data_IF_430658627255
#
_entry.id   IF_430658627255
#
_cell.length_a   1.000
_cell.length_b   1.000
_cell.length_c   1.000
_cell.angle_alpha   90.00
_cell.angle_beta   90.00
_cell.angle_gamma   90.00
#
_symmetry.space_group_name_H-M   'P 1'
#
loop_
_entity.id
_entity.type
_entity.pdbx_description
1 polymer ?
#
# COMPACT_ATOMS: atom_id res chain seq x y z
N UNK A 1 11.42 4.04 -3.94
CA UNK A 1 10.99 3.80 -5.02
C UNK A 1 11.00 5.05 -6.21
N UNK A 2 10.18 4.01 -7.32
CA UNK A 2 10.12 4.93 -8.97
C UNK A 2 8.28 5.40 -8.78
N UNK A 3 8.37 6.98 -9.21
CA UNK A 3 7.22 7.33 -8.90
C UNK A 3 6.21 6.97 -9.22
N UNK A 4 6.06 6.52 -10.33
CA UNK A 4 4.90 5.77 -11.33
C UNK A 4 4.58 3.81 -10.49
N UNK A 5 5.26 3.48 -9.38
CA UNK A 5 4.96 2.75 -8.93
C UNK A 5 3.69 3.04 -7.31
N UNK A 6 4.62 4.06 -6.90
CA UNK A 6 3.94 4.88 -5.57
C UNK A 6 2.50 5.23 -6.44
N UNK A 7 2.29 6.30 -7.76
CA UNK A 7 0.87 6.71 -8.45
C UNK A 7 0.05 5.38 -8.55
N UNK A 8 0.77 4.10 -8.87
CA UNK A 8 -0.11 3.11 -9.34
C UNK A 8 -0.66 2.25 -7.71
N UNK A 9 0.24 2.68 -6.77
CA UNK A 9 -0.24 1.53 -5.28
C UNK A 9 -1.35 2.82 -5.01
N UNK A 10 -1.48 4.28 -4.94
CA UNK A 10 -2.11 5.00 -4.31
C UNK A 10 -3.86 4.90 -5.12
N UNK A 11 -3.70 5.00 -6.52
CA UNK A 11 -4.37 5.03 -7.26
C UNK A 11 -5.22 3.16 -6.90
N UNK A 12 -4.95 2.20 -6.72
CA UNK A 12 -5.35 0.63 -6.23
C UNK A 12 -6.02 1.26 -4.59
N UNK A 13 -5.26 2.02 -4.06
CA UNK A 13 -5.65 2.32 -2.40
C UNK A 13 -7.04 3.42 -2.56
N UNK A 14 -7.49 4.00 -3.56
CA UNK A 14 -8.20 4.79 -3.88
C UNK A 14 -9.45 3.75 -4.51
N UNK A 15 -9.15 2.92 -5.01
CA UNK A 15 -10.27 1.64 -4.97
C UNK A 15 -10.90 1.14 -4.04
N UNK A 16 -10.14 1.12 -3.08
CA UNK A 16 -10.19 0.20 -1.86
C UNK A 16 -11.15 1.01 -0.82
N UNK A 17 -10.81 2.66 -0.91
CA UNK A 17 -11.32 4.11 -0.33
C UNK A 17 -10.29 4.05 0.66
N UNK A 18 -8.87 3.82 0.68
CA UNK A 18 -7.59 3.82 1.44
C UNK A 18 -6.70 4.64 1.05
N UNK A 19 -6.20 5.23 1.88
CA UNK A 19 -5.04 6.08 1.50
C UNK A 19 -3.57 5.85 2.28
N UNK A 20 -2.44 6.20 1.40
CA UNK A 20 -1.10 5.84 2.12
C UNK A 20 -0.09 7.39 2.30
N UNK A 21 0.59 8.18 2.74
CA UNK A 21 1.66 8.80 2.78
C UNK A 21 2.82 7.88 1.71
N UNK A 22 3.20 8.54 0.69
CA UNK A 22 4.27 7.95 -0.23
C UNK A 22 5.76 7.28 0.53
N UNK A 23 5.65 8.03 1.52
CA UNK A 23 6.88 8.34 2.43
C UNK A 23 7.04 6.88 3.27
N UNK A 24 5.45 6.21 3.60
CA UNK A 24 5.34 4.72 4.32
C UNK A 24 5.06 3.54 3.06
N UNK A 25 5.67 3.92 1.77
CA UNK A 25 5.62 3.04 0.70
C UNK A 25 7.13 2.28 0.05
N UNK A 26 7.55 1.38 0.95
CA UNK A 26 8.79 0.94 0.94
C UNK A 26 8.50 -0.33 -0.48
N UNK A 27 9.68 -0.51 -0.49
CA UNK A 27 9.67 -2.01 -1.69
C UNK A 27 10.19 -3.09 -1.10
N UNK A 28 10.23 -3.81 -0.72
CA UNK A 28 10.06 -5.25 0.48
C UNK A 28 10.09 -6.42 -1.05
N UNK A 29 11.77 -7.36 -1.51
CA UNK A 29 11.34 -7.77 -2.23
C UNK A 29 10.79 -7.64 -3.89
N UNK A 30 10.38 -8.75 -4.12
CA UNK A 30 9.38 -7.98 -5.30
C UNK A 30 8.39 -7.30 -5.52
N UNK A 31 7.70 -7.62 -3.74
CA UNK A 31 6.63 -6.71 -3.67
C UNK A 31 6.76 -5.28 -3.07
N UNK A 32 5.89 -4.65 -2.30
CA UNK A 32 5.95 -3.63 -1.60
C UNK A 32 5.08 -3.50 -0.25
N UNK A 33 5.88 -2.91 0.99
CA UNK A 33 5.44 -2.86 2.48
C UNK A 33 4.41 -1.19 2.21
N UNK A 34 3.72 -1.13 3.02
CA UNK A 34 2.94 -0.19 3.19
C UNK A 34 2.27 0.16 4.84
N UNK A 35 3.04 0.65 5.59
CA UNK A 35 2.79 1.02 6.60
C UNK A 35 1.45 2.35 6.75
N UNK A 36 0.84 2.17 7.92
CA UNK A 36 0.07 3.62 8.19
C UNK A 36 -1.46 3.56 7.49
N UNK A 37 -1.43 2.79 6.11
CA UNK A 37 -2.70 2.74 5.32
C UNK A 37 -4.18 3.28 6.10
N UNK A 38 -4.48 4.24 5.89
CA UNK A 38 -5.78 4.60 5.87
C UNK A 38 -6.66 4.24 5.24
N UNK A 39 -7.61 3.26 5.92
CA UNK A 39 -8.89 2.94 5.62
C UNK A 39 -10.02 3.58 6.34
N UNK A 40 -11.51 3.47 5.52
CA UNK A 40 -12.37 4.22 6.25
C UNK A 40 -12.79 3.62 7.94
N UNK A 41 -12.21 1.75 7.88
CA UNK A 41 -12.51 0.93 9.08
C UNK A 41 -11.26 1.60 9.99
N UNK A 42 -10.27 2.26 9.66
CA UNK A 42 -9.16 1.72 10.77
C UNK A 42 -7.51 1.99 9.78
N UNK A 43 -6.72 2.21 10.89
CA UNK A 43 -5.39 1.85 9.78
C UNK A 43 -4.91 0.95 9.76
N UNK A 44 -4.05 0.55 8.79
CA UNK A 44 -3.45 -1.16 8.19
C UNK A 44 -2.05 -1.06 8.06
N UNK A 45 -1.58 -2.10 8.33
CA UNK A 45 -0.09 -2.40 7.39
C UNK A 45 -0.41 -3.50 6.33
N UNK A 46 0.43 -3.09 5.04
CA UNK A 46 -0.29 -3.81 4.05
C UNK A 46 0.90 -4.29 3.04
N UNK A 47 0.96 -5.61 2.88
CA UNK A 47 2.28 -5.96 1.89
C UNK A 47 1.15 -6.37 0.71
N UNK A 48 1.58 -5.91 -0.09
CA UNK A 48 1.83 -6.61 -1.79
C UNK A 48 2.54 -7.08 -2.24
N UNK A 49 2.14 -7.76 -3.06
CA UNK A 49 3.23 -8.48 -4.04
C UNK A 49 3.26 -7.73 -5.22
N UNK A 50 4.37 -8.07 -6.21
CA UNK A 50 4.37 -7.08 -7.53
C UNK A 50 3.72 -6.69 -8.57
N UNK A 51 2.85 -7.22 -8.54
CA UNK A 51 1.57 -7.08 -9.56
C UNK A 51 0.39 -6.24 -8.45
N UNK A 52 0.65 -5.66 -7.47
CA UNK A 52 -0.04 -4.98 -6.59
C UNK A 52 -1.24 -5.70 -5.89
N UNK A 53 -1.29 -6.84 -6.17
CA UNK A 53 -2.19 -7.91 -5.59
C UNK A 53 -2.01 -7.79 -3.88
N UNK A 54 -2.96 -7.36 -2.87
CA UNK A 54 -2.51 -7.85 -1.64
C UNK A 54 -1.90 -9.16 -0.82
N UNK A 55 -1.13 -9.38 -0.84
CA UNK A 55 -0.66 -10.39 -0.17
C UNK A 55 -0.78 -10.78 1.57
N UNK A 56 -0.85 -9.70 2.52
CA UNK A 56 -1.39 -9.39 3.69
C UNK A 56 -1.79 -7.96 3.94
N UNK A 57 -3.16 -8.04 4.75
CA UNK A 57 -3.16 -6.81 5.29
C UNK A 57 -3.35 -6.80 6.89
N UNK A 58 -2.88 -6.44 7.79
CA UNK A 58 -2.72 -6.69 9.21
C UNK A 58 -3.41 -5.09 9.80
N UNK A 59 -4.12 -5.51 10.82
CA UNK A 59 -4.81 -4.30 11.37
C UNK A 59 -3.92 -3.61 12.83
N UNK A 60 -3.85 -2.38 12.15
CA UNK A 60 -2.51 -1.58 13.60
C UNK A 60 -3.88 -1.94 14.99
#
# INVERSE_FOLDING_TARGET
MPAEKVTAIQAMLKTMQCEVDPANIEANGDGFELDDVFCADGQYDMDLKGDLTVAEKRKE
#
